data_IF_588679563937
#
_entry.id   IF_588679563937
#
_cell.length_a   1.000
_cell.length_b   1.000
_cell.length_c   1.000
_cell.angle_alpha   90.00
_cell.angle_beta   90.00
_cell.angle_gamma   90.00
#
_symmetry.space_group_name_H-M   'P 1'
#
loop_
_entity.id
_entity.type
_entity.pdbx_description
1 polymer ?
#
# COMPACT_ATOMS: atom_id res chain seq x y z
N UNK A 1 -6.90 -15.22 -21.14
CA UNK A 1 -5.91 -14.37 -21.38
C UNK A 1 -6.54 -12.64 -20.31
N UNK A 2 -5.26 -12.97 -19.43
CA UNK A 2 -5.44 -11.59 -18.53
C UNK A 2 -6.17 -10.43 -19.10
N UNK A 3 -7.16 -9.45 -18.76
CA UNK A 3 -7.07 -8.26 -19.18
C UNK A 3 -6.10 -6.82 -19.21
N UNK A 4 -6.00 -6.32 -20.26
CA UNK A 4 -5.07 -5.13 -20.13
C UNK A 4 -4.77 -4.35 -19.05
N UNK A 5 -5.65 -4.25 -18.16
CA UNK A 5 -5.36 -4.09 -16.49
C UNK A 5 -5.12 -4.37 -15.34
N UNK A 6 -5.42 -6.32 -15.91
CA UNK A 6 -5.12 -6.93 -14.64
C UNK A 6 -3.35 -7.28 -14.92
N UNK A 7 -2.68 -7.04 -16.35
CA UNK A 7 -1.61 -7.14 -16.66
C UNK A 7 -0.91 -6.13 -16.43
N UNK A 8 -1.44 -4.76 -15.96
CA UNK A 8 -0.73 -3.58 -15.86
C UNK A 8 -0.26 -3.63 -14.13
N UNK A 9 -1.31 -3.83 -13.34
CA UNK A 9 -1.73 -3.81 -11.86
C UNK A 9 -0.56 -4.64 -11.34
N UNK A 10 -0.09 -6.00 -12.37
CA UNK A 10 0.71 -7.25 -11.87
C UNK A 10 2.02 -6.61 -12.01
N UNK A 11 2.26 -5.56 -13.05
CA UNK A 11 3.84 -5.02 -13.77
C UNK A 11 4.00 -4.11 -12.51
N UNK A 12 3.10 -3.28 -11.73
CA UNK A 12 3.69 -2.44 -10.45
C UNK A 12 3.63 -3.07 -9.43
N UNK A 13 2.80 -3.90 -8.96
CA UNK A 13 3.73 -4.61 -8.10
C UNK A 13 4.81 -5.40 -7.85
N UNK A 14 4.83 -6.17 -8.87
CA UNK A 14 6.43 -6.38 -8.98
C UNK A 14 7.73 -5.58 -8.94
N UNK A 15 7.78 -4.04 -9.36
CA UNK A 15 7.88 -2.99 -9.69
C UNK A 15 8.54 -2.94 -7.88
N UNK A 16 7.14 -2.44 -7.30
CA UNK A 16 7.36 -2.69 -5.48
C UNK A 16 7.96 -3.29 -5.01
N UNK A 17 8.05 -4.20 -5.47
CA UNK A 17 8.48 -5.70 -4.40
C UNK A 17 9.65 -5.72 -5.19
N UNK A 18 10.54 -5.68 -6.16
CA UNK A 18 11.69 -5.09 -6.57
C UNK A 18 12.71 -4.29 -5.92
N UNK A 19 11.52 -2.78 -6.24
CA UNK A 19 12.28 -1.55 -5.55
C UNK A 19 12.34 -1.65 -4.15
N UNK A 20 11.68 -2.78 -2.93
CA UNK A 20 11.86 -2.90 -2.08
C UNK A 20 12.80 -3.63 -1.19
N UNK A 21 13.08 -4.98 -2.24
CA UNK A 21 14.34 -5.98 -2.37
C UNK A 21 15.23 -5.11 -2.54
N UNK A 22 15.58 -4.46 -3.60
CA UNK A 22 16.56 -4.14 -3.55
C UNK A 22 17.25 -2.45 -2.90
N UNK A 23 16.40 -1.97 -2.06
CA UNK A 23 16.40 -0.75 -0.67
C UNK A 23 16.90 -1.52 0.49
N UNK A 24 16.11 -2.70 0.55
CA UNK A 24 16.23 -3.33 2.07
C UNK A 24 17.22 -4.60 1.82
N UNK A 25 17.64 -5.39 1.01
CA UNK A 25 18.51 -6.37 0.51
C UNK A 25 18.02 -7.54 1.39
N UNK A 26 16.18 -7.72 1.73
CA UNK A 26 15.74 -8.88 1.34
C UNK A 26 14.36 -9.05 0.94
N UNK A 27 13.96 -10.42 0.33
CA UNK A 27 13.04 -10.66 -0.56
C UNK A 27 11.98 -9.92 -0.17
N UNK A 28 11.28 -9.13 -1.04
CA UNK A 28 9.79 -8.28 -1.15
C UNK A 28 8.88 -9.24 -2.05
N UNK A 29 7.90 -9.56 -2.08
CA UNK A 29 7.59 -10.80 -3.09
C UNK A 29 5.94 -10.44 -2.93
N UNK A 30 5.61 -10.22 -4.47
CA UNK A 30 4.18 -10.72 -5.11
C UNK A 30 3.53 -11.60 -4.70
N UNK A 31 1.96 -10.78 -4.12
CA UNK A 31 1.45 -11.82 -3.43
C UNK A 31 1.02 -12.53 -5.06
N UNK A 32 0.42 -13.70 -5.23
CA UNK A 32 0.02 -14.52 -6.22
C UNK A 32 -1.77 -14.24 -6.41
N UNK A 33 -2.75 -13.84 -6.97
CA UNK A 33 -4.03 -13.57 -6.61
C UNK A 33 -4.01 -12.73 -5.80
N UNK A 34 -3.40 -11.50 -5.39
CA UNK A 34 -3.63 -10.64 -4.16
C UNK A 34 -4.99 -10.70 -4.27
N UNK A 35 -5.52 -10.18 -2.77
CA UNK A 35 -6.81 -9.38 -2.30
C UNK A 35 -7.77 -10.33 -2.41
N UNK A 36 -7.76 -11.38 -3.02
CA UNK A 36 -9.23 -12.40 -2.86
C UNK A 36 -9.38 -13.14 -1.60
N UNK A 37 -8.28 -13.65 -1.07
CA UNK A 37 -8.27 -15.07 -0.54
C UNK A 37 -8.99 -14.64 1.32
N UNK A 38 -8.02 -13.71 1.62
CA UNK A 38 -8.51 -13.66 2.78
C UNK A 38 -9.01 -11.90 3.48
N UNK A 39 -9.31 -11.22 2.37
CA UNK A 39 -10.02 -10.25 2.55
C UNK A 39 -11.66 -10.12 2.33
N UNK A 40 -12.35 -8.85 2.92
CA UNK A 40 -13.50 -8.97 2.60
C UNK A 40 -14.77 -10.09 2.82
N UNK A 41 -15.46 -10.81 1.83
CA UNK A 41 -16.32 -11.78 2.38
C UNK A 41 -15.29 -13.36 2.95
N UNK A 42 -14.02 -13.18 2.94
CA UNK A 42 -13.13 -14.28 2.51
C UNK A 42 -12.46 -13.91 4.27
N UNK A 43 -12.61 -13.32 4.75
CA UNK A 43 -12.32 -12.49 6.22
C UNK A 43 -12.22 -13.93 7.30
N UNK A 44 -13.10 -14.67 7.47
CA UNK A 44 -13.35 -15.57 7.99
C UNK A 44 -12.07 -17.04 7.97
N UNK A 45 -11.24 -16.77 6.91
CA UNK A 45 -10.04 -17.81 6.60
C UNK A 45 -9.10 -17.28 7.25
N UNK A 46 -9.21 -16.56 7.98
CA UNK A 46 -7.75 -15.94 8.85
C UNK A 46 -7.93 -16.92 10.30
N UNK A 47 -9.11 -17.32 10.94
CA UNK A 47 -8.92 -18.30 11.86
C UNK A 47 -8.44 -19.45 11.74
N UNK A 48 -8.21 -20.10 10.11
CA UNK A 48 -7.80 -21.42 9.57
C UNK A 48 -6.78 -21.39 9.55
N UNK A 49 -6.07 -19.95 9.57
CA UNK A 49 -4.30 -19.73 8.77
C UNK A 49 -3.69 -19.72 10.17
N UNK A 50 -2.24 -19.84 10.10
CA UNK A 50 -1.12 -19.69 10.62
C UNK A 50 -0.75 -18.17 10.02
N UNK A 51 0.48 -17.83 10.82
CA UNK A 51 0.44 -16.11 10.94
C UNK A 51 1.68 -16.14 10.02
N UNK A 52 2.21 -17.04 9.37
CA UNK A 52 3.18 -17.31 8.24
C UNK A 52 1.82 -17.21 6.84
N UNK A 53 0.99 -18.31 6.79
CA UNK A 53 0.15 -18.11 6.05
C UNK A 53 -0.60 -16.79 5.90
N UNK A 54 -1.24 -15.99 6.77
CA UNK A 54 -1.96 -15.02 7.09
C UNK A 54 -1.08 -13.83 6.52
N UNK A 55 -0.10 -13.55 6.91
CA UNK A 55 0.82 -13.28 6.29
C UNK A 55 1.32 -13.23 4.45
N UNK A 56 1.57 -14.33 4.00
CA UNK A 56 1.31 -14.50 3.34
C UNK A 56 0.31 -14.06 2.03
N UNK A 57 -1.06 -14.04 2.21
CA UNK A 57 -2.53 -13.55 1.75
C UNK A 57 -2.47 -11.98 2.27
N UNK A 58 -1.82 -11.13 3.16
CA UNK A 58 -1.67 -9.93 3.57
C UNK A 58 -1.79 -8.70 2.27
N UNK A 59 -2.19 -8.28 1.86
CA UNK A 59 -1.92 -7.25 0.40
C UNK A 59 -1.42 -7.34 -0.79
N UNK A 60 -0.70 -6.65 -1.37
CA UNK A 60 -0.59 -7.21 -2.77
C UNK A 60 1.17 -7.63 -2.72
N UNK A 61 1.42 -7.02 -1.58
CA UNK A 61 3.01 -7.72 -1.59
C UNK A 61 3.63 -8.63 -0.10
N UNK A 62 4.02 -9.45 -0.22
CA UNK A 62 4.89 -10.11 0.99
C UNK A 62 5.39 -9.84 1.71
N UNK A 63 6.14 -8.96 2.39
CA UNK A 63 7.31 -8.01 2.94
C UNK A 63 8.19 -8.65 3.31
N UNK A 64 9.39 -8.73 3.72
CA UNK A 64 10.92 -8.93 4.38
C UNK A 64 10.70 -9.75 5.46
N UNK A 65 11.64 -10.71 6.01
CA UNK A 65 10.99 -11.06 7.16
C UNK A 65 11.33 -10.32 8.29
N UNK A 66 12.38 -8.69 8.58
CA UNK A 66 11.92 -8.18 9.31
C UNK A 66 11.14 -6.60 9.20
N UNK A 67 10.11 -6.91 8.11
CA UNK A 67 8.67 -6.17 8.11
C UNK A 67 7.04 -7.33 7.96
N UNK A 68 6.85 -7.66 9.83
CA UNK A 68 5.96 -8.07 10.20
C UNK A 68 4.89 -7.82 9.85
N UNK A 69 4.72 -5.93 9.93
CA UNK A 69 3.67 -5.15 10.41
C UNK A 69 3.40 -4.37 9.04
N UNK A 70 4.12 -4.40 8.03
CA UNK A 70 4.31 -3.54 6.86
C UNK A 70 2.88 -4.32 6.10
N UNK A 71 2.10 -3.69 5.24
CA UNK A 71 0.58 -3.91 4.55
C UNK A 71 0.39 -2.95 3.43
N UNK A 72 0.77 -3.79 2.32
CA UNK A 72 1.30 -2.90 1.21
C UNK A 72 0.28 -3.01 -0.20
N UNK A 73 -0.82 -1.98 -0.30
CA UNK A 73 -1.97 -2.56 -1.87
C UNK A 73 -0.95 -1.51 -3.03
N UNK A 74 -1.18 -2.24 -3.54
CA UNK A 74 -0.51 -2.00 -5.56
C UNK A 74 -2.01 -1.45 -6.08
N UNK A 75 -1.67 0.14 -6.79
CA UNK A 75 -2.62 0.15 -7.97
C UNK A 75 -2.19 1.34 -8.66
N UNK A 76 -2.91 0.45 -10.10
CA UNK A 76 -2.04 1.29 -11.08
C UNK A 76 -2.93 1.36 -12.01
N UNK A 77 -3.26 2.55 -12.39
CA UNK A 77 -4.77 3.41 -13.47
C UNK A 77 -4.29 4.25 -14.88
N UNK A 78 -4.94 4.20 -15.49
CA UNK A 78 -4.50 5.60 -16.53
C UNK A 78 -4.49 6.51 -16.28
N UNK A 79 -5.50 7.38 -15.18
CA UNK A 79 -5.42 8.28 -14.58
C UNK A 79 -6.12 8.44 -13.73
N UNK A 80 -5.87 9.49 -12.15
CA UNK A 80 -6.56 9.64 -11.20
C UNK A 80 -6.82 10.99 -11.29
N UNK A 81 -8.11 11.42 -10.35
CA UNK A 81 -9.08 12.80 -10.24
C UNK A 81 -8.45 13.12 -9.31
N UNK A 82 -6.92 13.72 -9.26
CA UNK A 82 -6.22 14.80 -7.99
C UNK A 82 -6.93 15.50 -7.46
N UNK A 83 -7.71 16.67 -8.92
CA UNK A 83 -8.93 17.57 -7.90
C UNK A 83 -9.33 17.24 -7.30
N UNK A 84 -10.24 16.08 -7.15
CA UNK A 84 -10.95 15.97 -5.70
C UNK A 84 -10.03 15.68 -4.29
N UNK A 85 -8.75 15.05 -4.35
CA UNK A 85 -8.21 15.24 -3.06
C UNK A 85 -8.57 16.61 -2.37
N UNK A 86 -8.38 17.48 -3.39
CA UNK A 86 -8.27 19.14 -2.74
C UNK A 86 -10.03 19.46 -2.66
N UNK A 87 -10.79 19.14 -3.48
CA UNK A 87 -11.92 19.29 -3.23
C UNK A 87 -12.40 18.32 -1.48
N UNK A 88 -11.75 17.50 -0.87
CA UNK A 88 -12.25 16.82 0.00
C UNK A 88 -13.07 15.59 -0.09
N UNK A 89 -13.33 14.98 -1.26
CA UNK A 89 -13.74 14.13 -1.52
C UNK A 89 -13.42 12.82 -3.48
N UNK A 90 -12.71 12.04 -2.59
CA UNK A 90 -12.35 10.84 -3.65
C UNK A 90 -13.05 10.01 -3.72
N UNK A 91 -13.94 9.15 -4.32
CA UNK A 91 -14.29 8.12 -3.60
C UNK A 91 -13.50 6.88 -4.37
N UNK A 92 -12.53 7.02 -5.29
CA UNK A 92 -11.94 5.60 -5.83
C UNK A 92 -10.69 5.60 -4.78
N UNK A 93 -9.93 6.85 -4.21
CA UNK A 93 -9.39 6.56 -3.31
C UNK A 93 -10.20 5.72 -1.76
N UNK A 94 -11.07 6.42 -1.50
CA UNK A 94 -12.07 5.89 -0.54
C UNK A 94 -11.80 4.38 -0.53
N UNK A 95 -12.06 3.33 -1.90
CA UNK A 95 -12.16 2.33 -2.01
C UNK A 95 -11.32 1.64 -2.09
N UNK A 96 -10.03 1.82 -2.24
CA UNK A 96 -8.54 1.69 -2.45
C UNK A 96 -8.36 1.73 -0.89
N UNK A 97 -8.59 2.65 -0.42
CA UNK A 97 -8.06 2.66 1.47
C UNK A 97 -9.24 1.37 1.90
N UNK A 98 -10.21 1.37 1.38
CA UNK A 98 -11.07 0.39 2.22
C UNK A 98 -10.91 -0.86 1.56
N UNK A 99 -10.37 -1.07 0.75
CA UNK A 99 -9.47 -2.61 0.26
C UNK A 99 -8.32 -2.97 1.10
N UNK A 100 -7.57 -1.65 1.56
CA UNK A 100 -6.00 -1.82 1.96
C UNK A 100 -6.47 -2.25 3.58
N UNK A 101 -7.09 -1.30 4.19
CA UNK A 101 -7.19 -1.17 5.71
C UNK A 101 -8.43 -2.95 5.70
N UNK A 102 -9.19 -3.63 5.02
CA UNK A 102 -10.19 -5.20 4.99
C UNK A 102 -8.76 -6.24 5.45
N UNK A 103 -7.77 -5.72 4.64
CA UNK A 103 -6.52 -6.86 5.38
C UNK A 103 -5.66 -6.47 6.28
N UNK A 104 -6.09 -5.12 6.69
CA UNK A 104 -5.01 -4.55 7.99
C UNK A 104 -5.31 -5.48 9.24
N UNK A 105 -4.22 -5.60 10.29
CA UNK A 105 -3.75 -5.68 11.64
C UNK A 105 -3.89 -4.64 12.51
N UNK A 106 -4.45 -5.17 13.48
CA UNK A 106 -3.61 -3.73 14.25
C UNK A 106 -2.42 -3.17 14.67
N UNK A 107 -1.66 -2.30 14.28
CA UNK A 107 -0.62 -2.16 14.56
C UNK A 107 0.50 -1.76 13.69
N UNK A 108 -0.48 -2.29 12.11
CA UNK A 108 0.49 -2.21 10.67
C UNK A 108 0.51 -0.88 10.31
N UNK A 109 1.88 -0.91 9.64
CA UNK A 109 2.03 0.70 8.48
C UNK A 109 1.56 -0.21 7.53
N UNK A 110 0.20 0.78 6.73
CA UNK A 110 -0.66 0.51 5.84
C UNK A 110 0.07 1.70 4.65
N UNK A 111 0.34 0.51 3.72
CA UNK A 111 0.76 1.82 2.37
C UNK A 111 0.25 1.31 1.33
N UNK A 112 -0.62 2.65 0.67
CA UNK A 112 -1.33 2.28 -1.00
C UNK A 112 -0.47 2.71 -1.54
N UNK A 113 0.61 1.95 -2.31
CA UNK A 113 1.16 2.33 -3.73
C UNK A 113 0.78 2.11 -4.69
N UNK A 114 1.04 3.71 -5.48
CA UNK A 114 0.16 4.38 -6.73
C UNK A 114 0.71 4.61 -8.09
N UNK A 115 0.44 4.22 -8.97
CA UNK A 115 1.24 4.60 -10.05
C UNK A 115 -0.43 4.86 -11.11
N UNK A 116 0.18 6.00 -11.92
CA UNK A 116 -0.53 6.82 -13.01
C UNK A 116 -0.16 6.83 -14.48
N UNK A 117 -0.32 6.55 -15.42
CA UNK A 117 0.23 6.34 -16.73
C UNK A 117 0.50 7.55 -16.90
N UNK A 118 1.95 8.49 -17.04
CA UNK A 118 2.69 9.69 -17.63
C UNK A 118 2.65 10.69 -16.48
N UNK A 119 2.01 10.11 -14.83
CA UNK A 119 1.66 11.29 -14.15
C UNK A 119 2.46 10.80 -12.39
N UNK A 120 3.63 9.75 -13.14
CA UNK A 120 4.39 9.51 -11.71
C UNK A 120 3.70 8.29 -11.07
N UNK A 121 4.69 7.84 -9.85
CA UNK A 121 4.42 6.94 -8.70
C UNK A 121 4.02 7.85 -7.41
N UNK A 122 3.45 7.17 -6.71
CA UNK A 122 2.27 8.25 -5.43
C UNK A 122 2.42 6.95 -4.41
N UNK A 123 2.46 7.40 -3.18
CA UNK A 123 2.42 6.39 -1.75
C UNK A 123 1.58 7.04 -0.75
N UNK A 124 0.53 6.45 -0.20
CA UNK A 124 -0.13 7.20 0.56
C UNK A 124 -0.01 6.38 1.85
N UNK A 125 0.30 7.18 2.92
CA UNK A 125 0.02 6.50 4.75
C UNK A 125 -0.93 7.11 5.47
N UNK A 126 -0.99 6.53 6.31
CA UNK A 126 -1.41 7.29 7.81
C UNK A 126 -1.25 7.95 8.34
N UNK A 127 -2.12 9.25 8.20
CA UNK A 127 -1.54 10.47 9.43
C UNK A 127 -0.94 10.25 10.39
N UNK A 128 -1.35 9.60 11.01
CA UNK A 128 -1.10 9.02 12.58
C UNK A 128 0.98 8.75 12.51
N UNK A 129 1.19 8.73 11.30
CA UNK A 129 2.46 8.03 11.42
C UNK A 129 3.38 9.59 11.25
N UNK A 130 3.12 10.48 10.70
CA UNK A 130 3.56 11.82 10.54
C UNK A 130 4.02 12.26 12.30
N UNK A 131 5.00 12.72 11.92
CA UNK A 131 6.00 12.63 13.32
C UNK A 131 7.05 11.65 13.37
N UNK A 132 6.94 10.35 13.05
CA UNK A 132 7.86 9.49 12.48
C UNK A 132 8.38 9.14 11.18
N UNK A 133 7.10 9.78 10.28
CA UNK A 133 7.65 9.11 8.82
C UNK A 133 7.73 11.36 8.31
N UNK A 134 8.19 11.55 7.44
CA UNK A 134 8.36 12.80 7.06
C UNK A 134 7.66 12.66 5.93
N UNK A 135 7.23 13.82 5.25
CA UNK A 135 6.58 14.09 4.33
C UNK A 135 7.18 14.84 2.63
N UNK A 136 8.54 15.54 3.70
CA UNK A 136 8.89 16.17 2.65
C UNK A 136 8.09 18.00 2.59
N UNK A 137 8.51 18.23 1.54
CA UNK A 137 8.04 19.69 0.76
C UNK A 137 6.46 19.68 0.27
N UNK A 138 6.40 18.52 -0.42
CA UNK A 138 5.43 18.66 -1.57
C UNK A 138 4.68 17.44 -1.00
N UNK A 139 3.25 17.62 -0.17
CA UNK A 139 2.70 16.44 -0.21
C UNK A 139 0.91 16.90 -0.55
N UNK A 140 0.08 16.04 -0.27
CA UNK A 140 -1.19 16.24 -0.10
C UNK A 140 -1.64 15.66 1.07
N UNK A 141 -2.84 16.22 1.91
CA UNK A 141 -3.14 15.28 3.33
C UNK A 141 -4.86 15.15 2.65
N UNK A 142 -5.25 14.00 2.91
CA UNK A 142 -6.35 13.67 2.41
C UNK A 142 -7.36 13.00 3.83
N UNK A 143 -8.42 13.63 3.69
CA UNK A 143 -9.48 13.26 4.97
C UNK A 143 -10.32 12.10 4.27
N UNK A 144 -10.70 10.64 4.33
CA UNK A 144 -11.91 9.36 4.20
C UNK A 144 -12.35 9.90 5.45
N UNK A 145 -13.99 10.20 5.00
CA UNK A 145 -15.04 10.19 6.20
C UNK A 145 -15.26 8.88 6.81
N UNK A 146 -14.61 7.81 6.34
CA UNK A 146 -14.70 6.69 6.52
C UNK A 146 -13.19 5.72 7.22
N UNK A 147 -12.30 6.39 6.66
CA UNK A 147 -10.75 5.64 6.78
C UNK A 147 -9.69 6.68 7.96
N UNK A 148 -10.03 7.91 7.77
CA UNK A 148 -9.44 9.02 8.71
C UNK A 148 -8.68 9.39 7.47
N UNK A 149 -7.66 10.46 7.94
CA UNK A 149 -6.66 11.25 7.21
C UNK A 149 -5.39 10.22 6.77
N UNK A 150 -5.04 11.00 5.70
CA UNK A 150 -3.84 10.03 4.93
C UNK A 150 -3.06 11.50 4.24
N UNK A 151 -1.91 11.12 4.39
CA UNK A 151 -0.82 11.65 3.71
C UNK A 151 -0.17 10.84 2.15
N UNK A 152 -0.59 11.85 1.38
CA UNK A 152 -0.07 11.22 -0.50
C UNK A 152 1.66 11.83 -0.69
N UNK A 153 2.33 11.37 -0.89
CA UNK A 153 3.48 11.89 -1.32
C UNK A 153 3.72 11.20 -2.96
N UNK A 154 5.10 11.77 -3.03
CA UNK A 154 5.82 10.92 -4.29
C UNK A 154 6.40 9.96 -3.69
N UNK A 155 6.47 8.49 -4.37
CA UNK A 155 6.90 7.63 -3.91
C UNK A 155 8.00 7.19 -3.69
N UNK A 156 9.22 7.83 -4.86
CA UNK A 156 11.00 7.34 -4.31
C UNK A 156 11.32 8.56 -3.26
N UNK A 157 10.48 9.93 -3.29
CA UNK A 157 10.63 10.69 -1.54
C UNK A 157 10.40 9.98 -0.83
N UNK A 158 9.08 9.29 -0.40
CA UNK A 158 8.84 8.88 0.52
C UNK A 158 10.38 7.80 1.27
N UNK A 159 10.31 6.81 0.24
CA UNK A 159 11.43 5.69 0.47
C UNK A 159 12.85 6.27 1.19
N UNK A 160 13.03 7.17 0.01
CA UNK A 160 14.13 8.02 0.55
C UNK A 160 14.09 8.62 1.88
N UNK A 161 13.16 9.76 1.77
CA UNK A 161 13.45 9.93 3.74
C UNK A 161 12.93 9.14 4.69
N UNK A 162 12.40 8.23 4.39
CA UNK A 162 11.54 6.73 5.30
C UNK A 162 11.98 5.78 6.07
N UNK A 163 12.83 5.44 4.45
CA UNK A 163 13.35 3.42 4.53
C UNK A 163 13.82 3.06 5.83
N UNK A 164 14.40 3.74 6.87
CA UNK A 164 15.15 3.48 7.97
C UNK A 164 14.05 3.24 9.10
N UNK A 165 12.77 4.19 9.36
CA UNK A 165 11.77 4.76 10.19
C UNK A 165 10.46 3.67 9.86
N UNK A 166 10.07 3.09 8.41
CA UNK A 166 9.43 1.78 8.14
C UNK A 166 10.19 0.64 8.54
N UNK A 167 11.37 0.37 8.07
CA UNK A 167 11.95 -0.88 8.91
C UNK A 167 11.74 -0.83 10.50
N UNK A 168 12.04 0.28 11.29
CA UNK A 168 12.29 0.22 12.81
C UNK A 168 10.26 0.27 13.45
N UNK A 169 9.75 0.57 12.57
CA UNK A 169 8.15 0.26 13.26
C UNK A 169 7.17 -0.94 12.73
N UNK A 170 8.19 -1.39 11.36
CA UNK A 170 7.48 -2.77 10.82
C UNK A 170 7.71 -3.89 11.58
N UNK A 171 8.44 -4.14 12.76
CA UNK A 171 9.02 -5.11 13.37
C UNK A 171 8.37 -5.30 14.55
#
# INVERSE_FOLDING_TARGET
>A
MPSKGKTKGNGWEREVAASLTELYGEPFVRVPNSGAFIGGKNAHRKSNLSEEQIRGFKGDIIPGPSFPKLNIEGKFYADFPFHQLVQGSCKQLDQWLDQLLTSADEGDINILAMKFNRKGKFLAFQDHHLGTFQAGDSYIRYHSSNHGTWTIIDFDTFWQLNSAQVKAQAQ
#
